data_IF_954280746669
#
_entry.id   IF_954280746669
#
_cell.length_a   1.000
_cell.length_b   1.000
_cell.length_c   1.000
_cell.angle_alpha   90.00
_cell.angle_beta   90.00
_cell.angle_gamma   90.00
#
_symmetry.space_group_name_H-M   'P 1'
#
loop_
_entity.id
_entity.type
_entity.pdbx_description
1 polymer ?
#
# COMPACT_ATOMS: atom_id res chain seq x y z
N UNK A 1 -1.51 15.06 -7.47
CA UNK A 1 -0.65 15.66 -6.28
C UNK A 1 -0.64 17.42 -7.04
N UNK A 2 0.20 17.31 -8.23
CA UNK A 2 0.19 18.72 -9.05
C UNK A 2 -0.88 19.47 -9.21
N UNK A 3 -1.56 18.82 -9.91
CA UNK A 3 -3.03 19.52 -10.39
C UNK A 3 -3.80 19.89 -8.30
N UNK A 4 -3.73 18.93 -7.75
CA UNK A 4 -4.03 19.39 -6.14
C UNK A 4 -3.41 20.61 -5.86
N UNK A 5 -2.35 20.66 -5.80
CA UNK A 5 -1.42 21.68 -5.34
C UNK A 5 -1.82 23.15 -5.82
N UNK A 6 -1.97 23.18 -7.19
CA UNK A 6 -2.14 24.65 -8.00
C UNK A 6 -3.68 25.51 -7.98
N UNK A 7 -4.34 24.21 -7.17
CA UNK A 7 -5.31 24.06 -6.98
C UNK A 7 -5.96 24.83 -5.50
N UNK A 8 -4.99 24.73 -4.38
CA UNK A 8 -5.13 25.37 -2.97
C UNK A 8 -4.95 26.57 -2.95
N UNK A 9 -5.44 26.98 -1.87
CA UNK A 9 -5.28 28.50 -1.30
C UNK A 9 -4.36 28.97 -0.81
N UNK A 10 -3.20 28.41 -0.29
CA UNK A 10 -2.10 28.75 0.22
C UNK A 10 -0.79 27.80 -0.10
N UNK A 11 0.41 28.00 0.34
CA UNK A 11 1.76 27.61 0.12
C UNK A 11 1.87 26.06 -0.11
N UNK A 12 2.05 25.17 -1.42
CA UNK A 12 2.44 23.85 -0.95
C UNK A 12 3.35 23.53 -1.39
N UNK A 13 3.79 22.15 -0.79
CA UNK A 13 5.37 21.95 -1.07
C UNK A 13 5.14 20.38 -1.18
N UNK A 14 5.82 20.35 -2.66
CA UNK A 14 5.84 18.98 -3.40
C UNK A 14 6.67 18.43 -3.54
N UNK A 15 6.93 17.21 -3.15
CA UNK A 15 8.60 16.53 -2.87
C UNK A 15 8.38 15.51 -4.27
N UNK A 16 8.99 15.76 -5.21
CA UNK A 16 9.47 15.24 -6.36
C UNK A 16 10.69 14.05 -5.76
N UNK A 17 10.52 12.38 -6.25
CA UNK A 17 11.84 12.00 -5.60
C UNK A 17 12.72 11.84 -6.52
N UNK A 18 13.65 11.75 -6.00
CA UNK A 18 15.17 11.87 -7.10
C UNK A 18 15.08 10.54 -7.99
N UNK A 19 15.30 10.67 -8.94
CA UNK A 19 15.62 9.18 -9.67
C UNK A 19 14.07 9.30 -10.63
N UNK A 20 14.22 8.11 -11.97
CA UNK A 20 13.34 7.28 -12.38
C UNK A 20 12.00 7.28 -11.24
N UNK A 21 10.55 7.51 -11.64
CA UNK A 21 9.48 7.36 -10.69
C UNK A 21 8.75 5.93 -11.00
N UNK A 22 9.17 4.61 -10.53
CA UNK A 22 8.22 4.18 -10.93
C UNK A 22 7.27 3.70 -11.00
N UNK A 23 6.36 3.61 -12.54
CA UNK A 23 5.30 2.89 -12.27
C UNK A 23 4.30 2.84 -12.07
N UNK A 24 3.89 4.59 -12.15
CA UNK A 24 2.39 5.20 -12.10
C UNK A 24 1.88 5.63 -13.12
N UNK A 25 0.67 4.54 -13.58
CA UNK A 25 -0.09 5.02 -14.86
C UNK A 25 -0.38 6.40 -14.56
N UNK A 26 -0.18 7.45 -15.44
CA UNK A 26 -0.95 9.01 -15.58
C UNK A 26 -1.95 9.03 -15.79
N UNK A 27 -3.18 9.43 -14.93
CA UNK A 27 -4.38 9.46 -14.87
C UNK A 27 -4.31 10.58 -16.46
N UNK A 28 -5.35 10.19 -17.24
CA UNK A 28 -5.48 11.09 -18.66
C UNK A 28 -6.28 12.67 -17.72
N UNK A 29 -7.24 12.42 -17.12
CA UNK A 29 -8.01 13.31 -16.35
C UNK A 29 -6.98 13.70 -15.37
N UNK A 30 -6.64 14.98 -14.26
CA UNK A 30 -6.26 15.05 -13.07
C UNK A 30 -7.42 15.61 -12.60
N UNK A 31 -7.27 15.18 -11.23
CA UNK A 31 -8.36 15.54 -10.32
C UNK A 31 -7.78 16.04 -9.03
N UNK A 32 -8.84 16.80 -8.30
CA UNK A 32 -8.06 17.74 -7.15
C UNK A 32 -8.88 16.89 -5.80
N UNK A 33 -7.70 16.15 -5.03
CA UNK A 33 -7.84 15.28 -4.09
C UNK A 33 -8.04 15.89 -3.03
N UNK A 34 -8.88 15.54 -1.98
CA UNK A 34 -8.87 15.99 -0.74
C UNK A 34 -8.10 16.29 0.07
N UNK A 35 -7.43 17.57 0.79
CA UNK A 35 -6.34 17.85 1.66
C UNK A 35 -6.48 16.59 2.85
N UNK A 36 -4.88 15.67 2.73
CA UNK A 36 -4.83 15.31 4.22
C UNK A 36 -5.84 13.80 4.03
N UNK A 37 -6.17 13.59 2.70
CA UNK A 37 -6.72 11.84 2.53
C UNK A 37 -5.84 11.09 2.11
N UNK A 38 -5.50 10.21 2.51
CA UNK A 38 -4.87 9.30 2.22
C UNK A 38 -5.67 7.64 1.16
N UNK A 39 -5.33 6.83 0.75
CA UNK A 39 -5.79 5.68 0.39
C UNK A 39 -5.29 4.07 0.64
N UNK A 40 -5.98 3.04 0.61
CA UNK A 40 -5.38 1.83 0.78
C UNK A 40 -5.40 1.25 -0.66
N UNK A 41 -3.82 1.15 -0.84
CA UNK A 41 -3.34 0.59 -2.37
C UNK A 41 -3.64 -0.34 -2.24
N UNK A 42 -3.41 -1.37 -1.51
CA UNK A 42 -3.14 -2.98 -1.31
C UNK A 42 -3.74 -3.50 0.16
N UNK A 43 -4.69 -4.55 0.08
CA UNK A 43 -5.32 -5.63 1.02
C UNK A 43 -5.13 -7.02 0.66
N UNK A 44 -4.07 -7.09 1.44
CA UNK A 44 -4.05 -8.80 1.28
C UNK A 44 -5.79 -9.29 1.17
N UNK A 45 -5.86 -10.42 0.53
CA UNK A 45 -7.66 -11.07 0.21
C UNK A 45 -7.54 -11.51 1.53
N UNK A 46 -8.71 -10.94 1.86
CA UNK A 46 -9.64 -11.37 3.40
C UNK A 46 -9.75 -12.53 3.94
N UNK A 47 -9.70 -13.61 4.78
CA UNK A 47 -9.79 -14.77 4.35
C UNK A 47 -11.30 -14.84 5.19
N UNK A 48 -11.79 -15.93 4.92
CA UNK A 48 -13.15 -16.92 5.74
C UNK A 48 -12.55 -17.84 6.28
N UNK A 49 -12.48 -16.92 7.88
CA UNK A 49 -12.43 -17.75 8.96
C UNK A 49 -10.31 -18.23 9.28
N UNK A 50 -10.18 -17.03 9.31
CA UNK A 50 -8.28 -17.32 9.80
C UNK A 50 -7.62 -18.15 9.13
N UNK A 51 -8.02 -18.50 7.97
CA UNK A 51 -7.07 -18.85 6.70
C UNK A 51 -6.41 -18.71 5.40
N UNK A 52 -5.15 -18.57 5.42
CA UNK A 52 -4.64 -18.52 3.76
C UNK A 52 -4.82 -19.45 3.07
N UNK A 53 -5.56 -19.00 1.76
CA UNK A 53 -5.51 -20.20 0.72
C UNK A 53 -4.43 -19.72 -0.37
N UNK A 54 -3.49 -20.38 -0.03
CA UNK A 54 -1.84 -20.12 -1.20
C UNK A 54 -2.24 -21.15 -2.44
N UNK A 55 -2.53 -20.64 -3.13
CA UNK A 55 -2.35 -21.63 -4.62
C UNK A 55 -0.92 -21.57 -4.95
N UNK A 56 -0.54 -22.12 -4.97
CA UNK A 56 0.63 -22.81 -5.64
C UNK A 56 0.49 -23.20 -7.21
N UNK A 57 0.46 -22.51 -7.94
CA UNK A 57 0.85 -22.58 -9.54
C UNK A 57 2.22 -22.96 -9.77
N UNK A 58 2.81 -23.86 -9.55
CA UNK A 58 3.81 -24.37 -10.18
C UNK A 58 3.71 -24.55 -11.71
N UNK A 59 4.92 -24.04 -12.66
CA UNK A 59 4.96 -23.65 -13.57
C UNK A 59 5.07 -25.33 -14.45
N UNK A 60 3.68 -25.47 -14.94
CA UNK A 60 4.30 -26.92 -16.58
C UNK A 60 3.57 -28.15 -16.07
N UNK A 61 2.44 -28.31 -15.14
CA UNK A 61 1.90 -29.55 -14.81
C UNK A 61 0.35 -28.93 -14.83
N UNK A 62 -0.46 -30.09 -14.87
CA UNK A 62 -2.16 -29.78 -14.85
C UNK A 62 -2.21 -29.14 -13.43
N UNK A 63 -3.42 -28.62 -13.31
CA UNK A 63 -3.77 -27.56 -12.55
C UNK A 63 -4.62 -28.75 -11.47
N UNK A 64 -4.06 -29.79 -10.67
CA UNK A 64 -4.20 -30.32 -8.86
C UNK A 64 -4.82 -29.08 -8.21
N UNK A 65 -6.06 -28.60 -7.97
CA UNK A 65 -6.63 -27.39 -7.59
C UNK A 65 -5.89 -27.56 -5.34
N UNK A 66 -4.63 -27.97 -5.10
CA UNK A 66 -4.71 -27.83 -3.52
C UNK A 66 -4.16 -26.63 -3.27
N UNK A 67 -5.30 -26.09 -2.76
CA UNK A 67 -5.21 -24.66 -1.47
C UNK A 67 -4.53 -25.33 -0.50
N UNK A 68 -3.59 -24.91 -0.16
CA UNK A 68 -3.57 -25.01 0.97
C UNK A 68 -3.92 -24.21 2.02
N UNK A 69 -4.38 -23.86 3.28
CA UNK A 69 -5.06 -23.69 3.59
C UNK A 69 -3.86 -23.39 5.15
N UNK A 70 -3.85 -22.29 5.12
CA UNK A 70 -2.75 -21.90 6.65
C UNK A 70 -3.09 -20.48 7.62
N UNK A 71 -2.79 -20.64 8.68
CA UNK A 71 -3.13 -19.40 9.55
C UNK A 71 -2.33 -18.32 9.09
N UNK A 72 -2.11 -17.10 9.28
CA UNK A 72 -1.16 -16.10 8.94
C UNK A 72 -0.11 -15.73 9.91
N UNK A 73 0.98 -15.78 9.54
CA UNK A 73 2.63 -15.69 10.59
C UNK A 73 2.30 -14.34 11.09
N UNK A 74 1.78 -13.39 10.39
CA UNK A 74 1.47 -12.05 11.31
C UNK A 74 0.60 -11.43 10.09
N UNK A 75 -0.05 -10.40 10.98
CA UNK A 75 -0.77 -9.10 10.08
C UNK A 75 -0.03 -7.88 10.08
N UNK A 76 0.63 -6.97 9.79
CA UNK A 76 0.93 -5.68 9.42
C UNK A 76 0.13 -4.47 8.42
N UNK A 77 0.37 -3.17 9.06
CA UNK A 77 -0.05 -2.46 8.32
C UNK A 77 1.14 -1.60 7.51
N UNK A 78 1.53 -1.68 6.41
CA UNK A 78 2.58 -0.47 5.80
C UNK A 78 1.84 0.72 5.96
N UNK A 79 2.50 1.62 5.99
CA UNK A 79 2.27 3.20 5.33
C UNK A 79 3.49 3.63 4.51
N UNK A 80 2.94 4.13 3.49
CA UNK A 80 3.81 4.21 2.35
C UNK A 80 3.54 5.58 1.70
N UNK A 81 4.88 6.37 1.46
CA UNK A 81 4.74 8.00 0.98
C UNK A 81 5.92 8.00 -0.01
N UNK A 82 5.42 8.49 -1.27
CA UNK A 82 5.53 9.05 -2.46
C UNK A 82 6.39 7.84 -3.15
N UNK A 83 7.86 7.52 -3.82
CA UNK A 83 8.22 6.84 -4.44
C UNK A 83 8.68 5.31 -3.78
N UNK A 84 7.88 5.31 -2.36
CA UNK A 84 8.10 3.74 -1.73
C UNK A 84 6.90 3.33 -1.79
N UNK A 85 5.72 4.06 -2.23
CA UNK A 85 4.32 3.38 -2.38
C UNK A 85 4.65 1.68 -3.55
N UNK A 86 4.73 2.20 -4.48
CA UNK A 86 4.73 1.17 -5.43
C UNK A 86 5.71 -0.33 -4.95
N UNK A 87 7.20 -0.04 -4.41
CA UNK A 87 7.82 -1.23 -3.67
C UNK A 87 7.14 -1.53 -2.37
N UNK A 88 6.14 -1.36 -1.90
CA UNK A 88 5.51 -1.56 -0.55
C UNK A 88 4.34 -2.27 -1.05
N UNK A 89 3.97 -1.97 -1.95
CA UNK A 89 2.73 -3.14 -2.49
C UNK A 89 3.55 -4.02 -3.41
N UNK A 90 4.72 -3.89 -4.07
CA UNK A 90 5.17 -5.47 -4.64
C UNK A 90 5.76 -6.12 -3.15
N UNK A 91 6.16 -5.56 -2.56
CA UNK A 91 6.97 -6.08 -1.32
C UNK A 91 5.75 -6.98 -0.29
N UNK A 92 4.33 -5.94 -0.18
CA UNK A 92 3.12 -6.54 0.24
C UNK A 92 2.92 -7.88 -0.47
N UNK A 93 2.98 -7.96 -1.47
CA UNK A 93 2.25 -9.36 -2.37
C UNK A 93 3.29 -10.75 -2.44
N UNK A 94 4.37 -10.00 -2.28
CA UNK A 94 6.16 -11.51 -1.94
C UNK A 94 5.25 -11.76 -0.37
N UNK A 95 5.25 -10.84 0.26
CA UNK A 95 4.70 -11.18 1.93
C UNK A 95 3.61 -11.62 1.94
N UNK A 96 2.62 -12.01 1.03
CA UNK A 96 1.20 -12.67 0.90
C UNK A 96 1.79 -13.93 1.06
N UNK A 97 2.56 -14.62 -0.11
CA UNK A 97 2.60 -15.78 -0.58
C UNK A 97 3.95 -16.46 0.67
N UNK A 98 4.01 -15.55 1.88
CA UNK A 98 4.91 -16.31 2.61
C UNK A 98 4.15 -16.56 3.86
N UNK A 99 2.85 -16.17 3.83
CA UNK A 99 1.61 -16.01 4.89
C UNK A 99 1.73 -14.66 5.49
N UNK A 100 2.60 -13.96 4.96
CA UNK A 100 2.51 -12.89 5.94
C UNK A 100 1.08 -11.55 5.25
N UNK A 101 0.38 -11.15 6.40
CA UNK A 101 -0.77 -10.40 5.80
C UNK A 101 -0.54 -8.77 5.75
N UNK A 102 -1.16 -8.45 4.95
CA UNK A 102 -0.41 -6.52 4.39
C UNK A 102 -1.57 -5.49 4.30
N UNK A 103 -1.79 -4.64 4.78
CA UNK A 103 -2.46 -3.40 4.44
C UNK A 103 -1.47 -2.37 3.81
N UNK A 104 -1.53 -2.15 3.21
CA UNK A 104 -0.88 -0.83 2.18
C UNK A 104 -1.70 0.31 2.37
N UNK A 105 -1.00 1.50 3.00
CA UNK A 105 -1.43 2.35 2.66
C UNK A 105 -0.61 3.67 2.39
N UNK A 106 -1.08 4.15 1.36
CA UNK A 106 -0.24 5.33 0.49
C UNK A 106 -0.80 6.91 1.26
N UNK A 107 0.07 7.33 2.26
CA UNK A 107 -0.63 8.27 2.99
C UNK A 107 -1.36 9.56 2.02
N UNK A 108 -0.13 9.85 0.79
CA UNK A 108 -0.41 10.79 -0.19
C UNK A 108 0.35 12.10 0.19
N UNK A 109 -0.12 12.49 1.66
CA UNK A 109 0.79 14.01 2.11
C UNK A 109 0.39 13.62 3.49
N UNK A 110 1.73 14.15 3.56
CA UNK A 110 2.67 14.60 5.11
C UNK A 110 2.39 15.33 5.91
N UNK A 111 1.35 16.20 5.54
CA UNK A 111 0.78 17.42 6.03
C UNK A 111 -0.35 17.35 5.30
N UNK A 112 -1.39 18.08 5.96
CA UNK A 112 -2.24 17.36 7.11
C UNK A 112 -2.08 15.63 6.31
N UNK A 113 -2.17 14.71 7.79
CA UNK A 113 -2.28 13.57 7.47
C UNK A 113 -3.17 13.15 7.76
N UNK A 114 -3.76 12.14 6.87
CA UNK A 114 -5.39 11.00 7.53
C UNK A 114 -4.79 10.42 8.72
N UNK A 115 -5.34 10.98 9.77
CA UNK A 115 -5.18 10.21 11.11
C UNK A 115 -5.71 8.89 11.16
N UNK A 116 -7.34 9.34 10.59
CA UNK A 116 -8.65 8.44 11.14
C UNK A 116 -8.04 6.89 9.78
N UNK A 117 -7.75 6.82 9.14
CA UNK A 117 -7.06 5.97 7.92
C UNK A 117 -6.22 5.28 8.35
N UNK A 118 -4.92 6.11 9.22
CA UNK A 118 -3.40 5.28 10.15
C UNK A 118 -3.85 4.86 11.05
N UNK A 119 -5.17 5.13 11.76
CA UNK A 119 -5.28 4.47 13.26
C UNK A 119 -6.10 3.58 12.73
N UNK A 120 -6.63 3.50 12.10
CA UNK A 120 -7.56 1.67 11.94
C UNK A 120 -6.89 0.76 11.51
N UNK A 121 -6.18 1.30 10.33
CA UNK A 121 -5.19 0.51 10.24
C UNK A 121 -4.38 -0.58 10.81
N UNK A 122 -3.33 0.75 11.79
CA UNK A 122 -2.84 -0.30 12.89
C UNK A 122 -3.68 -0.51 13.92
N UNK A 123 -4.82 -0.66 14.24
CA UNK A 123 -5.60 -1.05 15.17
C UNK A 123 -6.15 -2.37 14.94
N UNK A 124 -6.11 -3.12 13.30
CA UNK A 124 -6.04 -3.85 12.31
C UNK A 124 -4.90 -4.78 12.55
N UNK A 125 -4.06 -4.11 12.78
CA UNK A 125 -2.35 -5.09 12.87
C UNK A 125 -1.75 -5.49 14.08
N UNK A 126 -1.00 -6.09 13.85
CA UNK A 126 0.28 -6.74 14.71
C UNK A 126 1.15 -5.78 14.68
N UNK A 127 0.97 -5.07 13.65
CA UNK A 127 2.80 -4.42 13.76
C UNK A 127 2.51 -2.85 12.56
N UNK A 128 3.24 -2.15 12.70
CA UNK A 128 3.17 -0.89 12.04
C UNK A 128 4.44 -0.84 11.21
N UNK A 129 4.65 -0.52 9.82
CA UNK A 129 5.86 -0.33 9.40
C UNK A 129 5.64 1.01 8.49
N UNK A 130 6.59 2.10 8.54
CA UNK A 130 6.62 3.11 8.07
C UNK A 130 7.75 2.96 6.61
N UNK A 131 6.93 3.40 5.74
CA UNK A 131 8.18 3.20 4.59
C UNK A 131 7.66 4.56 3.71
N UNK A 132 9.32 4.79 3.41
CA UNK A 132 9.96 6.24 3.21
C UNK A 132 10.93 6.61 2.49
N UNK A 133 11.29 7.45 1.27
CA UNK A 133 12.36 7.85 0.85
C UNK A 133 13.12 9.35 1.72
N UNK A 134 13.72 9.29 3.18
CA UNK A 134 14.17 10.47 3.78
C UNK A 134 15.51 10.14 3.54
N UNK A 135 15.77 11.31 2.19
CA UNK A 135 17.12 12.34 2.32
C UNK A 135 16.82 13.78 2.76
N UNK A 136 17.03 13.97 3.84
CA UNK A 136 17.10 15.23 4.05
C UNK A 136 18.38 16.35 3.59
#
# INVERSE_FOLDING_TARGET
MLYTAVNCSGPVAVRYPRGSGSGADLSEKPEVLEMGRGEVVYKSSRFTGSRIIISNTESGQVPSSKSQVRNPKSEQCIIAVGSMVYPAVEAAKLLEKEGVVSTVINARFVKPLDRALIVNGAKEAERVVTVEEGVL
#
